data_IF_389952278232
#
_entry.id   IF_389952278232
#
_cell.length_a   1.000
_cell.length_b   1.000
_cell.length_c   1.000
_cell.angle_alpha   90.00
_cell.angle_beta   90.00
_cell.angle_gamma   90.00
#
_symmetry.space_group_name_H-M   'P 1'
#
loop_
_entity.id
_entity.type
_entity.pdbx_description
1 polymer ?
#
# COMPACT_ATOMS: atom_id res chain seq x y z
N UNK A 1 14.88 12.80 12.80
CA UNK A 1 16.09 11.59 11.97
C UNK A 1 15.55 10.05 12.44
N UNK A 2 15.78 9.19 11.59
CA UNK A 2 14.89 7.90 12.31
C UNK A 2 15.05 6.75 11.21
N UNK A 3 15.37 5.37 11.60
CA UNK A 3 15.54 4.22 10.54
C UNK A 3 14.39 4.00 9.63
N UNK A 4 13.88 4.42 8.47
CA UNK A 4 12.72 4.25 7.89
C UNK A 4 12.83 2.82 7.07
N UNK A 5 11.79 2.14 6.57
CA UNK A 5 11.69 0.56 6.09
C UNK A 5 10.85 1.23 4.49
N UNK A 6 11.40 0.84 3.21
CA UNK A 6 10.54 0.76 2.02
C UNK A 6 10.83 0.30 1.06
N UNK A 7 9.46 -0.84 1.35
CA UNK A 7 9.51 -1.87 -0.03
C UNK A 7 8.64 -1.06 -1.52
N UNK A 8 9.18 -2.14 -2.14
CA UNK A 8 8.54 -1.36 -3.72
C UNK A 8 9.94 0.10 -4.06
N UNK A 9 10.90 -0.26 -3.73
CA UNK A 9 12.03 0.87 -2.65
C UNK A 9 12.86 1.55 -4.57
N UNK A 10 12.96 0.36 -5.45
CA UNK A 10 13.79 0.57 -6.41
C UNK A 10 12.75 1.50 -7.99
N UNK A 11 11.45 2.00 -8.00
CA UNK A 11 10.74 2.34 -8.99
C UNK A 11 9.37 3.00 -8.03
N UNK A 12 8.97 4.31 -9.19
CA UNK A 12 8.20 4.61 -8.28
C UNK A 12 7.77 5.85 -7.66
N UNK A 13 6.59 5.32 -6.53
CA UNK A 13 6.43 6.18 -5.24
C UNK A 13 7.01 5.32 -4.60
N UNK A 14 7.45 4.58 -4.40
CA UNK A 14 8.54 4.14 -3.56
C UNK A 14 9.80 4.48 -3.51
N UNK A 15 10.39 4.85 -4.63
CA UNK A 15 11.77 5.43 -5.17
C UNK A 15 11.51 6.91 -4.60
N UNK A 16 10.72 7.70 -5.05
CA UNK A 16 10.35 9.01 -4.62
C UNK A 16 10.15 9.22 -3.38
N UNK A 17 9.92 8.20 -2.56
CA UNK A 17 9.21 8.30 -1.17
C UNK A 17 11.14 7.95 -0.29
N UNK A 18 11.85 7.24 -0.79
CA UNK A 18 13.14 6.41 -0.33
C UNK A 18 14.10 8.01 -0.76
N UNK A 19 13.88 8.37 -1.92
CA UNK A 19 14.65 9.86 -2.38
C UNK A 19 14.31 11.03 -0.75
N UNK A 20 13.04 11.22 -0.81
CA UNK A 20 12.53 12.19 -0.14
C UNK A 20 12.90 12.31 1.11
N UNK A 21 13.05 10.73 1.29
CA UNK A 21 13.30 10.60 3.10
C UNK A 21 14.64 10.66 3.50
N UNK A 22 15.59 10.16 2.29
CA UNK A 22 16.75 10.51 2.56
C UNK A 22 17.42 12.32 2.47
N UNK A 23 16.60 12.69 2.02
CA UNK A 23 16.96 14.39 1.62
C UNK A 23 16.82 15.11 3.09
N UNK A 24 15.37 14.21 3.72
CA UNK A 24 15.42 14.83 4.50
C UNK A 24 15.88 13.92 5.92
N UNK A 25 17.43 14.00 5.47
CA UNK A 25 18.08 13.07 6.51
C UNK A 25 17.41 12.05 7.65
N UNK A 26 16.92 11.42 6.94
CA UNK A 26 16.14 9.74 7.45
C UNK A 26 17.65 8.49 6.87
N UNK A 27 17.83 7.63 7.81
CA UNK A 27 18.46 6.65 7.02
C UNK A 27 17.00 5.22 6.55
N UNK A 28 17.07 5.17 5.16
CA UNK A 28 16.18 4.49 4.53
C UNK A 28 16.77 3.41 3.93
N UNK A 29 15.87 1.93 4.67
CA UNK A 29 16.60 0.62 4.61
C UNK A 29 15.39 0.05 2.80
N UNK A 30 15.49 0.13 1.95
CA UNK A 30 14.90 0.31 0.52
C UNK A 30 14.64 -1.36 0.36
N UNK A 31 13.45 -2.09 0.06
CA UNK A 31 13.18 -3.56 -0.01
C UNK A 31 12.79 -3.13 -1.35
N UNK A 32 13.48 -4.02 -2.15
CA UNK A 32 12.83 -4.57 -3.76
C UNK A 32 12.61 -5.80 -4.55
N UNK A 33 12.34 -6.08 -5.57
CA UNK A 33 12.69 -7.79 -6.01
C UNK A 33 13.72 -7.70 -7.17
N UNK A 34 14.42 -6.53 -7.06
CA UNK A 34 16.13 -6.12 -7.72
C UNK A 34 16.27 -4.68 -7.43
N UNK A 35 17.55 -4.05 -7.51
CA UNK A 35 18.31 -2.87 -7.22
C UNK A 35 17.52 -2.08 -6.23
N UNK A 36 17.98 -2.72 -4.71
CA UNK A 36 17.50 -2.21 -3.61
C UNK A 36 18.15 -2.79 -2.57
N UNK A 37 18.94 -2.27 -1.53
CA UNK A 37 19.52 -2.55 -0.23
C UNK A 37 19.10 -4.03 0.04
N UNK A 38 17.77 -4.28 0.00
CA UNK A 38 17.45 -6.15 0.14
C UNK A 38 17.01 -6.59 -1.19
N UNK A 39 17.12 -7.51 -1.32
CA UNK A 39 16.86 -8.01 -3.11
C UNK A 39 15.68 -9.20 -2.45
N UNK A 40 14.45 -8.98 -2.76
CA UNK A 40 13.51 -10.03 -2.05
C UNK A 40 12.39 -10.13 -2.79
N UNK A 41 11.31 -11.29 -3.26
CA UNK A 41 10.51 -11.86 -3.69
C UNK A 41 9.03 -11.48 -2.76
N UNK A 42 8.74 -10.54 -2.27
CA UNK A 42 7.56 -10.23 -1.73
C UNK A 42 6.22 -11.23 -1.91
N UNK A 43 5.77 -11.55 -2.91
CA UNK A 43 5.17 -12.80 -3.85
C UNK A 43 5.30 -14.44 -3.17
N UNK A 44 6.53 -14.12 -2.39
CA UNK A 44 6.41 -15.75 -1.87
C UNK A 44 7.07 -16.02 -0.51
N UNK A 45 6.50 -16.69 0.62
CA UNK A 45 6.64 -17.03 2.08
C UNK A 45 8.17 -16.73 2.25
N UNK A 46 9.41 -17.50 1.58
CA UNK A 46 10.91 -17.33 1.79
C UNK A 46 10.99 -15.91 1.46
N UNK A 47 10.78 -15.33 0.54
CA UNK A 47 11.08 -13.86 0.37
C UNK A 47 10.79 -13.08 1.20
N UNK A 48 9.71 -12.98 1.78
CA UNK A 48 9.13 -12.51 2.72
C UNK A 48 10.37 -12.82 4.32
N UNK A 49 10.04 -13.72 4.38
CA UNK A 49 11.05 -14.53 5.52
C UNK A 49 12.48 -13.67 5.48
N UNK A 50 13.46 -13.84 4.19
CA UNK A 50 14.14 -13.54 3.72
C UNK A 50 14.45 -11.82 4.36
N UNK A 51 13.63 -11.36 3.18
CA UNK A 51 13.43 -9.38 3.48
C UNK A 51 13.48 -8.93 5.38
N UNK A 52 12.08 -9.65 6.14
CA UNK A 52 12.13 -9.42 7.80
C UNK A 52 13.78 -9.68 8.19
N UNK A 53 13.97 -10.53 8.15
CA UNK A 53 15.32 -10.72 8.57
C UNK A 53 16.86 -10.16 8.65
N UNK A 54 16.93 -9.96 7.04
CA UNK A 54 17.63 -8.67 6.74
C UNK A 54 16.63 -6.89 7.27
N UNK A 55 15.89 -6.60 6.98
CA UNK A 55 15.86 -5.76 8.34
C UNK A 55 15.63 -5.56 9.08
N UNK A 56 15.80 -6.57 10.01
CA UNK A 56 15.91 -6.45 11.73
C UNK A 56 17.69 -6.70 11.94
N UNK A 57 18.16 -7.55 10.95
CA UNK A 57 19.58 -7.35 11.26
C UNK A 57 20.26 -5.86 10.73
N UNK A 58 19.68 -5.19 9.91
CA UNK A 58 20.34 -3.87 9.32
C UNK A 58 19.93 -2.68 9.91
N UNK A 59 18.75 -2.58 10.59
CA UNK A 59 17.71 -1.72 11.50
C UNK A 59 18.48 -1.76 13.01
N UNK A 60 18.99 -2.84 13.27
CA UNK A 60 19.28 -3.23 14.84
C UNK A 60 18.39 -3.51 15.75
N UNK A 61 16.94 -3.91 14.98
CA UNK A 61 15.83 -4.17 15.65
C UNK A 61 15.39 -2.75 16.19
N UNK A 62 15.72 -1.81 15.66
CA UNK A 62 14.51 -0.74 16.03
C UNK A 62 14.27 0.23 14.26
N UNK A 63 12.90 0.47 13.86
CA UNK A 63 12.65 1.50 13.09
C UNK A 63 11.36 2.51 13.56
N UNK A 64 11.79 3.62 13.08
CA UNK A 64 10.70 4.84 13.48
C UNK A 64 9.97 4.95 12.33
N UNK A 65 9.79 4.57 11.11
CA UNK A 65 8.71 4.46 10.13
C UNK A 65 8.79 3.06 9.24
N UNK A 66 7.65 2.41 8.51
CA UNK A 66 7.49 1.76 7.54
C UNK A 66 6.57 2.09 6.58
N UNK A 67 6.87 1.81 5.27
CA UNK A 67 6.51 2.34 3.96
C UNK A 67 6.20 0.69 3.40
N UNK A 68 5.07 0.05 3.05
CA UNK A 68 5.00 -1.47 2.46
C UNK A 68 4.45 -0.72 1.12
N UNK A 69 5.57 -0.45 0.30
CA UNK A 69 5.19 -0.13 -1.34
C UNK A 69 5.30 -0.70 -1.80
N UNK A 70 5.43 -1.97 -2.54
CA UNK A 70 5.61 -2.91 -3.11
C UNK A 70 4.28 -3.31 -3.56
N UNK A 71 4.08 -3.31 -4.93
CA UNK A 71 2.81 -3.91 -5.67
C UNK A 71 3.12 -4.00 -7.13
N UNK A 72 2.23 -4.94 -7.24
CA UNK A 72 1.80 -4.77 -8.84
C UNK A 72 0.29 -4.22 -9.28
N UNK A 73 0.18 -4.15 -10.40
CA UNK A 73 -1.41 -4.33 -10.89
C UNK A 73 -1.88 -5.36 -11.78
N UNK A 74 -3.03 -4.90 -11.98
CA UNK A 74 -3.94 -6.29 -12.60
C UNK A 74 -3.81 -6.43 -13.94
N UNK A 75 -3.31 -6.92 -14.73
CA UNK A 75 -2.85 -7.01 -16.14
C UNK A 75 -3.77 -8.04 -16.76
N UNK A 76 -3.71 -8.05 -18.18
CA UNK A 76 -4.50 -9.17 -18.94
C UNK A 76 -2.99 -10.78 -18.93
N UNK A 77 -3.61 -11.89 -18.49
CA UNK A 77 -3.04 -12.97 -18.39
C UNK A 77 -1.92 -12.85 -16.79
N UNK A 78 -1.92 -11.92 -15.99
CA UNK A 78 -1.26 -11.79 -15.01
C UNK A 78 -2.05 -12.80 -14.16
N UNK A 79 -1.82 -13.53 -13.24
CA UNK A 79 -2.59 -14.68 -12.26
C UNK A 79 -3.01 -13.61 -11.31
N UNK A 80 -4.11 -13.92 -11.01
CA UNK A 80 -4.73 -12.75 -9.94
C UNK A 80 -4.20 -13.52 -7.94
N UNK A 81 -3.67 -14.50 -8.58
CA UNK A 81 -2.90 -15.04 -7.13
C UNK A 81 -2.01 -14.39 -7.15
N UNK A 82 -1.03 -14.10 -8.07
CA UNK A 82 0.20 -13.10 -7.76
C UNK A 82 -0.37 -11.96 -6.98
N UNK A 83 -1.24 -11.57 -7.33
CA UNK A 83 -1.41 -9.87 -6.49
C UNK A 83 -1.88 -10.19 -5.25
N UNK A 84 -2.50 -10.99 -4.93
CA UNK A 84 -3.03 -11.59 -3.63
C UNK A 84 -1.96 -11.71 -2.87
N UNK A 85 -0.53 -12.60 -3.24
CA UNK A 85 0.69 -12.95 -2.49
C UNK A 85 1.16 -11.48 -2.37
N UNK A 86 1.35 -10.77 -3.24
CA UNK A 86 2.21 -9.17 -3.48
C UNK A 86 1.55 -8.18 -2.67
N UNK A 87 0.52 -7.92 -3.33
CA UNK A 87 -0.05 -6.53 -2.49
C UNK A 87 -0.55 -6.69 -1.53
N UNK A 88 -1.23 -7.63 -0.94
CA UNK A 88 -1.63 -7.74 -0.14
C UNK A 88 -1.09 -8.93 1.29
N UNK A 89 -0.54 -9.98 1.16
CA UNK A 89 0.51 -10.66 2.22
C UNK A 89 1.84 -10.08 2.09
N UNK A 90 2.36 -9.69 1.04
CA UNK A 90 3.60 -8.93 1.19
C UNK A 90 3.39 -7.66 1.99
N UNK A 91 2.61 -6.99 1.98
CA UNK A 91 1.95 -6.10 2.86
C UNK A 91 1.65 -6.21 4.41
N UNK A 92 1.19 -6.98 4.60
CA UNK A 92 0.31 -7.28 5.65
C UNK A 92 1.33 -8.07 7.06
N UNK A 93 2.04 -9.28 6.28
CA UNK A 93 2.81 -9.92 6.92
C UNK A 93 4.16 -8.84 7.34
N UNK A 94 4.37 -8.58 6.68
CA UNK A 94 5.58 -7.44 6.88
C UNK A 94 5.28 -6.69 7.73
N UNK A 95 3.73 -5.88 7.83
CA UNK A 95 3.54 -4.96 8.68
C UNK A 95 3.46 -5.76 10.54
N UNK A 96 2.95 -6.69 10.61
CA UNK A 96 2.84 -7.62 11.71
C UNK A 96 4.27 -7.58 12.24
N UNK A 97 4.84 -8.21 11.06
CA UNK A 97 6.42 -8.94 11.48
C UNK A 97 7.11 -7.77 12.05
N UNK A 98 7.16 -6.87 11.20
CA UNK A 98 7.98 -5.25 11.57
C UNK A 98 7.46 -4.18 13.05
N UNK A 99 6.40 -4.71 13.47
CA UNK A 99 5.69 -4.16 14.64
C UNK A 99 6.26 -3.68 15.75
N UNK A 100 6.85 -5.48 16.19
CA UNK A 100 8.17 -4.84 17.58
C UNK A 100 9.22 -3.96 17.12
N UNK A 101 10.04 -4.05 16.01
CA UNK A 101 10.64 -2.91 15.64
C UNK A 101 10.42 -1.68 15.62
N UNK A 102 9.22 -1.16 14.85
CA UNK A 102 8.46 -0.11 14.97
C UNK A 102 7.83 0.04 16.91
N UNK A 103 7.49 -0.54 17.48
CA UNK A 103 7.25 -0.02 19.04
C UNK A 103 8.40 0.09 19.72
N UNK A 104 9.81 -0.43 19.23
CA UNK A 104 11.00 -0.71 19.77
C UNK A 104 11.56 1.19 19.42
N UNK A 105 10.90 1.49 18.31
CA UNK A 105 11.69 3.16 17.64
C UNK A 105 10.50 4.01 18.07
N UNK A 106 9.41 3.25 18.60
CA UNK A 106 8.54 4.34 19.31
C UNK A 106 9.20 5.98 19.63
N UNK A 107 8.33 7.27 19.36
CA UNK A 107 6.97 7.07 18.28
C UNK A 107 7.31 6.93 17.22
N UNK A 108 6.54 6.32 16.50
CA UNK A 108 7.00 5.55 15.25
C UNK A 108 5.63 5.72 14.55
N UNK A 109 5.68 4.77 12.99
CA UNK A 109 4.31 5.62 12.17
C UNK A 109 5.03 4.37 11.00
N UNK A 110 3.47 3.68 10.73
CA UNK A 110 3.50 2.92 9.32
C UNK A 110 2.46 3.30 8.45
N UNK A 111 3.05 3.36 7.17
CA UNK A 111 1.36 3.91 5.82
C UNK A 111 1.29 3.28 4.76
N UNK A 112 0.79 2.18 4.66
CA UNK A 112 0.23 1.73 3.86
C UNK A 112 -0.52 1.76 2.70
N UNK A 113 -0.01 1.40 1.16
CA UNK A 113 -0.32 1.94 -0.32
C UNK A 113 -1.78 1.22 -0.27
N UNK A 114 -2.75 1.48 -0.16
CA UNK A 114 -4.30 1.03 -0.98
C UNK A 114 -4.33 1.62 -2.48
N UNK A 115 -5.52 1.86 -2.96
CA UNK A 115 -5.19 2.78 -3.94
C UNK A 115 -6.94 3.07 -4.08
N UNK A 116 -7.55 4.66 -4.69
CA UNK A 116 -8.37 5.26 -4.82
C UNK A 116 -9.92 3.84 -5.70
N UNK A 117 -8.84 3.04 -6.56
CA UNK A 117 -9.56 2.15 -7.36
C UNK A 117 -10.55 0.61 -6.14
N UNK A 118 -10.43 1.06 -4.92
CA UNK A 118 -11.02 0.27 -3.68
C UNK A 118 -12.48 1.44 -3.94
N UNK A 119 -12.59 2.47 -4.17
CA UNK A 119 -14.09 3.19 -4.25
C UNK A 119 -14.20 3.39 -5.71
N UNK A 120 -13.65 3.90 -6.79
CA UNK A 120 -14.07 4.21 -8.10
C UNK A 120 -14.00 3.05 -9.11
N UNK A 121 -13.48 2.34 -8.86
CA UNK A 121 -13.59 0.34 -9.35
C UNK A 121 -14.45 -0.55 -9.01
N UNK A 122 -15.94 -0.39 -9.92
CA UNK A 122 -16.80 -1.20 -9.19
C UNK A 122 -16.71 -2.46 -9.61
N UNK A 123 -17.12 -3.50 -9.17
CA UNK A 123 -17.47 -5.25 -9.36
C UNK A 123 -16.27 -6.15 -8.85
N UNK A 124 -15.16 -5.75 -7.89
CA UNK A 124 -14.71 -6.64 -7.58
C UNK A 124 -15.14 -7.34 -6.53
N UNK A 125 -14.53 -8.54 -6.49
CA UNK A 125 -15.35 -9.47 -5.60
C UNK A 125 -14.97 -9.14 -3.88
N UNK A 126 -16.06 -9.01 -3.27
CA UNK A 126 -15.99 -8.75 -1.87
C UNK A 126 -15.56 -10.05 -1.14
N UNK A 127 -15.49 -11.23 -1.79
CA UNK A 127 -15.59 -12.58 -1.71
C UNK A 127 -13.82 -13.04 -1.32
N UNK A 128 -13.13 -12.32 -2.33
CA UNK A 128 -11.48 -12.26 -2.26
C UNK A 128 -10.92 -11.53 -1.27
N UNK A 129 -11.51 -10.08 -0.69
CA UNK A 129 -11.59 -8.78 0.40
C UNK A 129 -11.50 -9.96 1.45
N UNK A 130 -12.37 -10.35 1.96
CA UNK A 130 -13.16 -11.50 2.63
C UNK A 130 -11.80 -12.30 3.44
N UNK A 131 -11.67 -13.66 1.96
CA UNK A 131 -10.42 -14.23 1.80
C UNK A 131 -9.16 -13.94 2.36
N UNK A 132 -8.92 -13.04 2.05
CA UNK A 132 -7.93 -11.46 2.21
C UNK A 132 -7.70 -11.39 3.67
N UNK A 133 -8.81 -10.82 4.48
CA UNK A 133 -8.58 -10.57 5.45
C UNK A 133 -9.09 -11.92 6.54
N UNK A 134 -8.98 -13.15 6.32
CA UNK A 134 -8.48 -14.52 7.08
C UNK A 134 -7.55 -14.87 7.27
N UNK A 135 -6.47 -14.12 6.74
CA UNK A 135 -4.95 -14.76 6.92
C UNK A 135 -4.43 -15.79 6.10
N UNK A 136 -5.63 -16.57 5.22
CA UNK A 136 -5.37 -18.02 4.41
C UNK A 136 -5.01 -17.80 3.02
N UNK A 137 -3.58 -17.10 2.88
CA UNK A 137 -3.07 -17.16 1.81
C UNK A 137 -3.21 -18.33 0.76
N UNK A 138 -3.03 -19.65 0.49
CA UNK A 138 -3.54 -20.31 0.37
C UNK A 138 -4.72 -20.53 -0.33
N UNK A 139 -5.97 -20.11 0.29
CA UNK A 139 -7.42 -20.09 0.20
C UNK A 139 -7.91 -18.48 -0.52
N UNK A 140 -6.85 -17.52 -0.25
CA UNK A 140 -7.51 -16.10 -0.98
C UNK A 140 -6.37 -16.25 -2.20
N UNK A 141 -5.36 -16.88 -2.60
CA UNK A 141 -4.76 -17.34 -4.13
C UNK A 141 -6.00 -18.03 -4.80
N UNK A 142 -6.82 -18.88 -4.04
CA UNK A 142 -7.29 -19.76 -4.99
C UNK A 142 -8.73 -19.08 -5.35
N UNK A 143 -9.07 -18.20 -4.43
CA UNK A 143 -10.69 -17.21 -5.07
C UNK A 143 -10.14 -16.50 -5.36
N UNK A 144 -9.12 -16.00 -5.60
CA UNK A 144 -8.31 -14.93 -6.71
C UNK A 144 -7.93 -15.53 -8.17
N UNK A 145 -7.95 -16.72 -7.79
CA UNK A 145 -7.75 -17.59 -9.58
C UNK A 145 -9.53 -17.70 -10.17
N UNK A 146 -10.73 -17.75 -9.80
CA UNK A 146 -11.57 -17.72 -10.07
C UNK A 146 -12.11 -16.29 -11.35
N UNK A 147 -11.50 -15.54 -10.88
CA UNK A 147 -11.22 -13.94 -11.39
C UNK A 147 -10.56 -13.46 -12.23
N UNK A 148 -10.19 -12.36 -12.45
CA UNK A 148 -9.11 -11.62 -13.18
C UNK A 148 -8.40 -10.86 -12.60
N UNK A 149 -7.20 -10.69 -12.79
CA UNK A 149 -6.41 -9.81 -12.15
C UNK A 149 -6.78 -8.40 -12.18
N UNK A 150 -7.71 -7.79 -13.25
CA UNK A 150 -7.72 -6.26 -13.14
C UNK A 150 -8.54 -5.99 -12.10
N UNK A 151 -9.83 -7.35 -11.45
CA UNK A 151 -10.62 -7.10 -10.86
C UNK A 151 -9.86 -7.65 -9.27
N UNK A 152 -8.93 -8.40 -9.17
CA UNK A 152 -8.06 -8.92 -7.80
C UNK A 152 -7.26 -7.69 -7.70
N UNK A 153 -7.24 -6.40 -8.20
CA UNK A 153 -5.99 -5.32 -7.46
C UNK A 153 -7.01 -4.64 -6.79
N UNK A 154 -8.33 -3.57 -6.97
CA UNK A 154 -9.04 -3.16 -6.18
C UNK A 154 -9.45 -4.19 -4.92
N UNK A 155 -9.46 -5.47 -5.00
CA UNK A 155 -9.78 -6.49 -3.92
C UNK A 155 -9.03 -6.39 -2.90
N UNK A 156 -7.45 -6.63 -3.79
CA UNK A 156 -6.68 -6.63 -2.28
C UNK A 156 -5.91 -5.34 -2.14
N UNK A 157 -5.88 -4.08 -2.32
CA UNK A 157 -5.84 -3.10 -2.03
C UNK A 157 -6.95 -2.67 -1.42
N UNK A 158 -8.34 -2.92 -1.20
CA UNK A 158 -9.57 -3.05 0.01
C UNK A 158 -9.43 -3.85 0.96
N UNK A 159 -8.87 -5.12 0.78
CA UNK A 159 -8.50 -5.57 1.93
C UNK A 159 -7.35 -4.84 2.86
N UNK A 160 -6.49 -4.60 2.08
CA UNK A 160 -5.66 -3.51 2.86
C UNK A 160 -5.63 -2.85 3.43
N UNK A 161 -6.87 -1.25 2.88
CA UNK A 161 -7.41 -0.76 3.68
C UNK A 161 -8.17 -1.16 4.79
N UNK A 162 -8.96 -1.53 4.38
CA UNK A 162 -9.44 -2.92 6.31
C UNK A 162 -8.72 -3.17 6.89
N UNK A 163 -7.61 -3.83 6.99
CA UNK A 163 -6.73 -4.52 7.64
C UNK A 163 -6.26 -3.26 8.19
N UNK A 164 -5.73 -2.02 7.95
CA UNK A 164 -5.02 -1.38 8.27
C UNK A 164 -6.00 -0.56 9.52
N UNK A 165 -7.11 -0.84 9.04
CA UNK A 165 -8.50 0.06 10.05
C UNK A 165 -8.77 -0.66 11.13
N UNK A 166 -8.85 -1.85 11.05
CA UNK A 166 -9.02 -2.68 12.33
C UNK A 166 -7.86 -3.23 13.00
N UNK A 167 -6.49 -3.30 12.63
CA UNK A 167 -5.31 -2.79 13.56
C UNK A 167 -5.10 -2.31 14.08
N UNK A 168 -4.99 -0.30 13.51
CA UNK A 168 -4.52 0.72 14.24
C UNK A 168 -4.92 1.27 15.28
N UNK A 169 -5.95 0.48 15.50
CA UNK A 169 -6.97 0.71 17.14
C UNK A 169 -6.60 0.18 17.73
N UNK A 170 -5.64 -1.26 18.02
CA UNK A 170 -5.29 -1.90 18.67
C UNK A 170 -4.34 -1.50 20.10
N UNK A 171 -4.88 -2.02 20.84
CA UNK A 171 -3.37 -1.97 21.89
C UNK A 171 -2.18 -2.13 21.18
N UNK A 172 -1.41 -3.33 20.61
CA UNK A 172 -0.42 -3.65 20.13
C UNK A 172 0.36 -2.51 19.12
N UNK A 173 -0.69 -1.77 18.34
CA UNK A 173 -0.13 -0.69 17.68
C UNK A 173 -0.17 0.90 18.21
N UNK A 174 -1.36 1.54 18.78
CA UNK A 174 -1.70 3.00 19.17
C UNK A 174 -1.33 2.76 20.34
N UNK A 175 -1.59 1.64 21.52
CA UNK A 175 -1.03 2.04 22.75
C UNK A 175 0.37 1.40 22.79
N UNK A 176 1.04 0.71 21.70
CA UNK A 176 2.33 1.22 21.70
C UNK A 176 3.17 1.85 21.03
N UNK A 177 2.51 3.33 20.53
CA UNK A 177 2.94 5.06 20.34
C UNK A 177 3.27 4.65 18.67
N UNK A 178 2.43 3.27 18.39
CA UNK A 178 2.59 3.46 16.34
C UNK A 178 1.68 3.75 15.38
N UNK A 179 1.35 5.05 15.10
CA UNK A 179 0.33 5.20 14.17
C UNK A 179 0.66 4.12 13.19
N UNK A 180 -0.34 3.82 12.58
CA UNK A 180 -0.58 3.24 11.26
C UNK A 180 -1.97 3.83 10.51
N UNK A 181 -1.81 3.89 9.18
CA UNK A 181 -2.56 4.44 8.34
C UNK A 181 -2.63 3.89 7.19
N UNK A 182 -3.36 4.43 6.24
CA UNK A 182 -3.02 3.79 4.46
C UNK A 182 -3.57 5.11 3.82
N UNK A 183 -2.74 5.38 2.85
CA UNK A 183 -2.98 6.08 1.20
C UNK A 183 -3.74 5.64 0.62
N UNK A 184 -4.88 6.05 -0.48
CA UNK A 184 -5.29 5.50 -1.42
C UNK A 184 -4.86 6.66 -2.33
N UNK A 185 -3.62 6.28 -3.29
CA UNK A 185 -3.42 6.74 -4.24
C UNK A 185 -4.09 6.75 -5.46
N UNK A 186 -4.37 7.79 -6.50
CA UNK A 186 -4.95 7.83 -8.24
C UNK A 186 -4.15 7.08 -9.03
N UNK A 187 -4.04 7.35 -10.14
CA UNK A 187 -3.16 7.01 -11.06
C UNK A 187 -2.23 8.47 -11.01
N UNK A 188 -1.26 7.77 -11.13
CA UNK A 188 0.28 8.50 -10.32
C UNK A 188 1.22 7.76 -11.88
N UNK A 189 1.84 8.34 -12.29
CA UNK A 189 2.69 8.72 -13.29
C UNK A 189 4.01 7.62 -13.18
N UNK A 190 4.09 6.45 -12.94
CA UNK A 190 4.83 4.96 -12.86
C UNK A 190 4.47 4.01 -13.58
N UNK A 191 6.16 3.65 -13.90
CA UNK A 191 6.44 1.93 -14.45
C UNK A 191 5.12 1.21 -14.38
N UNK A 192 4.57 1.60 -13.36
CA UNK A 192 3.23 0.40 -12.97
C UNK A 192 2.23 1.03 -14.15
N UNK A 193 2.16 2.34 -13.89
CA UNK A 193 0.42 3.27 -14.85
C UNK A 193 1.75 2.72 -16.16
N UNK A 194 2.86 3.15 -16.53
CA UNK A 194 3.07 2.82 -18.35
C UNK A 194 2.72 1.49 -18.74
N UNK A 195 3.43 0.58 -17.78
CA UNK A 195 3.11 -1.15 -18.18
C UNK A 195 1.37 -1.44 -18.68
N UNK A 196 0.49 -0.48 -18.03
CA UNK A 196 -0.61 -0.70 -18.20
C UNK A 196 -1.45 0.13 -19.40
N UNK A 197 -0.90 1.54 -19.63
CA UNK A 197 -0.88 2.41 -20.89
C UNK A 197 -0.26 1.35 -21.94
N UNK A 198 1.33 0.56 -22.14
CA UNK A 198 1.33 -0.20 -22.78
C UNK A 198 0.50 -1.21 -23.38
N UNK A 199 -0.48 -1.56 -22.87
CA UNK A 199 -1.39 -2.64 -23.39
C UNK A 199 -2.48 -2.16 -24.00
N UNK A 200 -2.65 -2.95 -25.22
CA UNK A 200 -3.65 -2.11 -26.35
C UNK A 200 -5.20 -2.24 -25.75
N UNK A 201 -5.47 -3.45 -24.99
CA UNK A 201 -6.30 -4.11 -24.88
C UNK A 201 -7.02 -3.39 -23.03
N UNK A 202 -5.96 -2.63 -22.47
CA UNK A 202 -6.88 -1.74 -21.23
C UNK A 202 -6.45 -0.57 -21.58
N UNK A 203 -5.67 0.06 -22.37
CA UNK A 203 -5.21 1.47 -22.55
C UNK A 203 -6.58 2.56 -22.78
N UNK A 204 -7.09 2.05 -23.83
CA UNK A 204 -8.38 3.18 -23.89
C UNK A 204 -9.21 3.05 -22.35
N UNK A 205 -9.19 2.05 -21.55
CA UNK A 205 -9.91 2.08 -20.08
C UNK A 205 -9.07 3.02 -19.17
N UNK A 206 -7.60 2.96 -19.56
CA UNK A 206 -7.06 4.07 -18.20
C UNK A 206 -6.88 5.29 -18.62
N UNK A 207 -6.60 5.46 -20.20
CA UNK A 207 -6.96 6.86 -20.61
C UNK A 207 -8.67 7.41 -20.18
N UNK A 208 -9.33 6.43 -20.03
CA UNK A 208 -11.13 7.06 -20.10
C UNK A 208 -10.65 7.34 -18.74
N UNK A 209 -10.19 6.43 -17.59
CA UNK A 209 -10.12 6.76 -16.02
C UNK A 209 -9.29 8.16 -15.85
N UNK A 210 -8.08 8.46 -16.31
CA UNK A 210 -7.16 9.53 -16.46
C UNK A 210 -7.62 10.67 -16.58
N UNK A 211 -8.78 11.21 -18.08
CA UNK A 211 -9.73 12.02 -17.85
C UNK A 211 -10.55 12.32 -17.00
N UNK A 212 -11.13 11.57 -15.85
CA UNK A 212 -11.88 11.85 -14.57
C UNK A 212 -11.10 12.76 -13.32
N UNK A 213 -9.82 12.89 -13.52
CA UNK A 213 -9.09 13.34 -12.55
C UNK A 213 -9.25 15.28 -12.64
N UNK A 214 -10.15 15.40 -11.86
CA UNK A 214 -10.05 16.78 -11.56
C UNK A 214 -8.83 17.69 -11.87
N UNK A 215 -8.13 16.95 -11.11
CA UNK A 215 -6.89 18.02 -11.10
C UNK A 215 -5.93 18.11 -12.76
N UNK A 216 -6.39 17.36 -13.79
CA UNK A 216 -6.10 17.40 -14.58
C UNK A 216 -4.76 16.27 -14.88
N UNK A 217 -4.80 15.37 -15.19
CA UNK A 217 -4.20 14.48 -15.53
C UNK A 217 -3.63 13.45 -14.32
N UNK A 218 -2.51 12.31 -14.51
CA UNK A 218 -1.48 11.63 -13.72
C UNK A 218 -0.99 12.57 -12.41
N UNK A 219 -0.80 12.11 -11.43
CA UNK A 219 -0.09 12.76 -10.15
C UNK A 219 1.39 11.85 -10.61
N UNK A 220 2.12 12.85 -9.73
CA UNK A 220 3.59 12.59 -9.94
C UNK A 220 4.11 11.93 -8.31
N UNK A 221 5.01 11.07 -9.08
CA UNK A 221 5.00 10.03 -7.29
C UNK A 221 5.62 10.86 -6.35
N UNK A 222 6.38 12.13 -6.88
CA UNK A 222 6.75 13.01 -5.63
C UNK A 222 5.77 13.24 -4.79
N UNK A 223 4.50 13.75 -5.21
CA UNK A 223 2.96 14.24 -4.48
C UNK A 223 2.88 13.30 -3.61
N UNK A 224 2.94 11.69 -3.71
CA UNK A 224 2.58 10.82 -2.91
C UNK A 224 3.76 10.81 -1.93
N UNK A 225 5.19 11.02 -2.65
CA UNK A 225 6.21 10.87 -1.66
C UNK A 225 5.81 12.14 -0.66
N UNK A 226 5.53 13.37 -0.55
CA UNK A 226 5.67 14.28 0.28
C UNK A 226 4.49 13.98 0.97
N UNK A 227 3.51 13.64 0.51
CA UNK A 227 1.85 13.35 1.68
C UNK A 227 2.61 12.06 2.40
N UNK A 228 3.33 11.48 2.59
CA UNK A 228 4.11 10.30 2.64
C UNK A 228 5.10 10.49 3.99
N UNK A 229 5.80 11.53 3.36
CA UNK A 229 7.08 12.12 4.42
C UNK A 229 6.04 12.88 5.89
N UNK A 230 4.84 13.74 5.30
CA UNK A 230 4.01 13.90 6.45
C UNK A 230 3.79 13.35 7.53
N UNK A 231 2.91 11.93 6.91
CA UNK A 231 2.56 11.15 7.57
C UNK A 231 2.86 10.14 8.66
N UNK A 232 4.87 10.19 8.34
CA UNK A 232 5.58 9.71 8.79
C UNK A 232 6.44 10.88 10.26
N UNK A 233 5.73 11.69 9.90
CA UNK A 233 6.01 12.92 10.99
C UNK A 233 5.57 13.01 11.78
N UNK A 234 6.19 13.65 13.08
CA UNK A 234 5.27 14.51 14.47
C UNK A 234 4.19 15.22 13.86
N UNK A 235 4.23 15.63 13.14
CA UNK A 235 2.34 16.53 12.79
C UNK A 235 1.50 15.67 12.65
N UNK A 236 1.63 14.29 12.10
CA UNK A 236 0.60 13.55 11.68
C UNK A 236 0.47 11.98 13.01
N UNK A 237 0.75 12.56 14.53
CA UNK A 237 0.80 11.62 15.34
C UNK A 237 -1.19 11.68 16.01
N UNK A 238 -1.65 12.64 15.19
CA UNK A 238 -3.13 12.53 15.95
C UNK A 238 -3.96 11.44 14.41
N UNK A 239 -3.23 10.78 13.37
CA UNK A 239 -4.19 9.85 12.56
C UNK A 239 -3.96 8.46 12.96
N UNK A 240 -4.82 8.05 12.92
CA UNK A 240 -4.65 6.83 13.29
C UNK A 240 -5.92 5.79 12.91
N UNK A 241 -5.68 4.58 12.11
CA UNK A 241 -6.46 3.94 10.82
C UNK A 241 -7.79 4.65 9.63
N UNK A 242 -6.14 6.48 9.45
CA UNK A 242 -7.01 6.76 8.57
C UNK A 242 -6.55 6.18 7.10
N UNK A 243 -7.82 6.09 6.25
CA UNK A 243 -7.28 6.04 4.34
C UNK A 243 -7.71 7.25 4.34
N UNK A 244 -6.30 7.52 3.46
CA UNK A 244 -6.24 9.21 2.81
C UNK A 244 -6.45 9.20 1.57
N UNK A 245 -7.53 9.57 0.59
CA UNK A 245 -7.66 9.73 -0.80
C UNK A 245 -6.37 10.81 -1.13
N UNK A 246 -5.71 10.59 -2.20
CA UNK A 246 -4.53 11.55 -2.60
C UNK A 246 -4.01 10.91 -4.72
N UNK A 247 -5.27 11.62 -4.66
CA UNK A 247 -6.40 10.94 -6.25
C UNK A 247 -6.52 12.09 -7.02
N UNK A 248 -6.08 13.55 -7.21
CA UNK A 248 -6.47 14.43 -7.68
C UNK A 248 -8.12 14.68 -8.52
N UNK A 249 -8.83 14.38 -6.60
CA UNK A 249 -10.11 14.37 -6.58
C UNK A 249 -11.21 13.68 -7.55
N UNK A 250 -10.26 12.42 -8.32
CA UNK A 250 -11.28 11.53 -8.77
C UNK A 250 -12.38 10.85 -8.09
N UNK A 251 -12.47 10.05 -7.02
CA UNK A 251 -12.68 9.83 -5.54
C UNK A 251 -14.12 10.68 -4.88
N UNK A 252 -13.36 12.05 -5.06
CA UNK A 252 -14.81 13.39 -4.49
C UNK A 252 -15.81 13.36 -5.95
N UNK A 253 -15.36 12.86 -7.45
CA UNK A 253 -16.01 13.30 -8.87
C UNK A 253 -16.77 11.97 -8.61
N UNK A 254 -16.64 10.69 -8.16
CA UNK A 254 -17.75 9.87 -8.83
C UNK A 254 -18.31 9.89 -7.23
N UNK A 255 -18.25 10.39 -6.03
CA UNK A 255 -18.72 9.55 -4.90
C UNK A 255 -19.12 10.91 -4.16
N UNK A 256 -19.12 12.02 -4.49
CA UNK A 256 -19.45 13.48 -4.09
C UNK A 256 -20.11 13.30 -2.76
N UNK A 257 -21.41 12.45 -2.81
CA UNK A 257 -22.51 12.50 -1.57
C UNK A 257 -22.43 10.79 -1.07
N UNK A 258 -21.67 10.21 -1.13
CA UNK A 258 -21.72 8.85 -0.58
C UNK A 258 -20.76 8.85 0.92
N UNK A 259 -19.88 10.52 0.48
CA UNK A 259 -18.78 9.91 2.11
C UNK A 259 -18.61 11.74 2.44
N UNK A 260 -19.03 11.72 3.42
CA UNK A 260 -18.54 10.86 4.73
C UNK A 260 -19.85 9.86 5.29
N UNK A 261 -19.72 8.67 5.43
CA UNK A 261 -20.34 7.67 5.54
C UNK A 261 -21.18 7.57 7.07
N UNK A 262 -22.01 7.53 7.76
CA UNK A 262 -22.80 7.35 8.59
C UNK A 262 -22.48 6.01 9.53
N UNK A 263 -21.85 6.20 10.68
CA UNK A 263 -21.71 5.12 11.30
C UNK A 263 -23.14 3.87 12.01
N UNK A 264 -23.22 2.80 11.47
CA UNK A 264 -23.93 2.12 11.82
C UNK A 264 -24.11 0.84 12.95
N UNK A 265 -24.80 1.13 13.94
CA UNK A 265 -24.31 0.22 15.37
C UNK A 265 -24.67 -0.88 14.92
N UNK A 266 -23.72 -1.68 14.90
CA UNK A 266 -24.01 -3.21 14.80
C UNK A 266 -23.61 -3.65 13.35
N UNK A 267 -23.38 -2.97 12.60
CA UNK A 267 -22.51 -3.12 11.27
C UNK A 267 -21.30 -4.03 11.07
#
# INVERSE_FOLDING_TARGET
>A
MGTIVITGAGSGIGAATAARLRADGHTVIGVDLRGAEIEADLGTTEGRSHAIAEITERSGGVINGFVPCAGISGLPGRPASLLVSVNYFGTVELLAALRPLLAAGAPSAAVAISSNSTTCQPGYSMDLVNACLTGDEGAARVIGDQGDSINAYPATKNAVAKWVRRNAVLPEWAGEGITLNAIAPGMIATPMVQEGKDDPSIRPGMEMFEATIAMGGAGAPEQIAGLLAVLLGPDARFFCGSVIFCDGGTDASFRANDWPALWKPGA
#
